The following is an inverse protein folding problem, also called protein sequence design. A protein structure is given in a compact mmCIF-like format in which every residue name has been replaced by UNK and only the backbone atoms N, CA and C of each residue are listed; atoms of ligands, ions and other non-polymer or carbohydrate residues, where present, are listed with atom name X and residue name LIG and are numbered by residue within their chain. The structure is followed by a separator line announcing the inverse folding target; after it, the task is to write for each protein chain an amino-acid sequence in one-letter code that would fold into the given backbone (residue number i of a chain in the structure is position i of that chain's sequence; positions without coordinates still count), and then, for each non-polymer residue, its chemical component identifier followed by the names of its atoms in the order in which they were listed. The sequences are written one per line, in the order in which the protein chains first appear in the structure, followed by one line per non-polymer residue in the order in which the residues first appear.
data_IF_920009885380
#
_entry.id   IF_920009885380
#
_cell.length_a   1.000
_cell.length_b   1.000
_cell.length_c   1.000
_cell.angle_alpha   90.00
_cell.angle_beta   90.00
_cell.angle_gamma   90.00
#
_symmetry.space_group_name_H-M   'P 1'
#
loop_
_entity.id
_entity.type
_entity.pdbx_description
1 polymer ?
#
# COMPACT_ATOMS: atom_id res chain seq x y z
N UNK A 1 19.36 -1.32 2.16
CA UNK A 1 18.93 -0.09 2.70
C UNK A 1 18.39 0.21 3.57
N UNK A 2 18.65 1.35 4.17
CA UNK A 2 17.90 1.88 4.99
C UNK A 2 16.25 2.17 4.97
N UNK A 3 15.24 1.63 5.65
CA UNK A 3 13.84 1.81 5.35
C UNK A 3 13.01 2.51 6.41
N UNK A 4 12.14 3.32 6.40
CA UNK A 4 11.16 4.12 7.68
C UNK A 4 10.14 3.42 6.95
N UNK A 5 9.18 2.76 7.98
CA UNK A 5 7.72 2.53 7.91
C UNK A 5 6.99 3.48 8.77
N UNK A 6 6.00 3.69 7.98
CA UNK A 6 5.35 4.47 9.24
C UNK A 6 4.11 4.07 9.71
N UNK A 7 3.43 3.70 10.11
CA UNK A 7 2.18 2.63 10.87
C UNK A 7 2.64 1.57 11.00
N UNK A 8 3.78 1.36 11.64
CA UNK A 8 3.96 -0.07 11.67
C UNK A 8 3.37 -1.11 12.54
N UNK A 9 2.69 -0.67 13.25
CA UNK A 9 2.07 -1.18 14.24
C UNK A 9 0.65 -1.44 13.83
N UNK A 10 0.13 -1.25 12.45
CA UNK A 10 -1.00 -1.45 11.72
C UNK A 10 -1.13 -2.78 11.41
N UNK A 11 -2.60 -3.29 11.13
CA UNK A 11 -2.80 -4.84 10.77
C UNK A 11 -1.72 -5.33 9.61
N UNK A 12 -1.16 -4.71 9.02
CA UNK A 12 -0.33 -5.16 7.32
C UNK A 12 1.43 -5.01 8.06
N UNK A 13 1.48 -4.20 8.98
CA UNK A 13 2.78 -3.63 9.49
C UNK A 13 3.58 -5.05 9.94
N UNK A 14 3.22 -5.85 11.10
CA UNK A 14 3.97 -6.90 10.91
C UNK A 14 4.35 -8.24 10.42
N UNK A 15 3.43 -8.58 9.06
CA UNK A 15 3.88 -8.85 8.05
C UNK A 15 4.73 -8.50 7.04
N UNK A 16 4.77 -7.01 6.64
CA UNK A 16 5.59 -6.26 6.12
C UNK A 16 6.88 -6.05 6.59
N UNK A 17 7.20 -5.95 8.23
CA UNK A 17 8.20 -6.17 8.80
C UNK A 17 9.16 -7.37 8.69
N UNK A 18 8.24 -8.79 8.43
CA UNK A 18 8.28 -9.93 8.55
C UNK A 18 9.23 -10.20 7.01
N UNK A 19 8.39 -9.62 6.32
CA UNK A 19 9.15 -9.72 4.91
C UNK A 19 10.53 -8.98 4.41
N UNK A 20 10.34 -7.95 5.24
CA UNK A 20 12.20 -6.99 4.85
C UNK A 20 13.02 -7.47 5.88
N UNK A 21 12.71 -8.10 7.17
CA UNK A 21 13.47 -8.11 7.86
C UNK A 21 14.57 -9.38 7.29
N UNK A 22 15.95 -8.74 8.05
CA UNK A 22 17.41 -9.64 7.32
C UNK A 22 17.54 -9.38 5.89
N UNK A 23 16.82 -8.53 5.23
CA UNK A 23 16.91 -7.70 3.78
C UNK A 23 17.51 -6.45 3.86
N UNK A 24 16.70 -5.84 5.14
CA UNK A 24 16.83 -4.24 4.92
C UNK A 24 17.23 -4.13 6.59
N UNK A 25 17.87 -2.58 6.51
CA UNK A 25 17.27 -1.70 7.85
C UNK A 25 16.63 -1.13 8.22
N UNK A 26 15.52 -1.78 9.08
CA UNK A 26 14.21 -0.92 8.99
C UNK A 26 13.99 0.20 10.43
N UNK A 27 13.66 1.13 10.43
CA UNK A 27 13.17 2.04 11.32
C UNK A 27 11.80 2.03 11.47
N UNK A 28 10.83 1.92 12.39
CA UNK A 28 9.54 1.42 12.20
C UNK A 28 8.94 2.82 13.11
N UNK A 29 7.75 3.14 13.25
CA UNK A 29 7.31 4.35 13.33
C UNK A 29 5.34 4.31 13.52
N UNK A 30 5.04 4.64 14.78
CA UNK A 30 3.67 4.32 14.55
C UNK A 30 3.05 5.55 15.82
N UNK A 31 1.82 6.04 16.06
CA UNK A 31 1.16 6.38 16.94
C UNK A 31 1.45 5.91 18.66
N UNK A 32 1.59 4.90 18.43
CA UNK A 32 1.55 4.39 19.74
C UNK A 32 2.70 4.31 20.15
N UNK A 33 3.13 4.59 21.73
CA UNK A 33 4.21 4.67 22.13
C UNK A 33 5.14 3.57 22.18
N UNK A 34 4.25 2.28 22.27
CA UNK A 34 5.59 0.87 22.39
C UNK A 34 5.31 -0.01 21.11
N UNK A 35 6.12 -0.77 21.04
CA UNK A 35 5.48 -1.85 19.83
C UNK A 35 6.84 -2.70 20.36
N UNK A 36 6.57 -4.02 20.59
CA UNK A 36 7.40 -5.28 20.66
C UNK A 36 8.05 -5.52 19.30
N UNK A 37 9.17 -5.44 19.42
CA UNK A 37 10.38 -5.43 18.02
C UNK A 37 11.73 -4.86 18.29
N UNK A 38 12.53 -5.32 18.08
CA UNK A 38 13.65 -5.84 17.61
C UNK A 38 14.65 -4.58 17.15
N UNK A 39 13.54 -4.03 15.97
CA UNK A 39 14.16 -2.88 15.40
C UNK A 39 14.16 -1.83 16.43
N UNK A 40 14.67 -0.60 15.37
CA UNK A 40 14.67 0.95 16.22
C UNK A 40 13.06 0.96 15.89
N UNK A 41 12.53 1.96 16.78
CA UNK A 41 11.33 2.30 16.67
C UNK A 41 11.12 3.69 17.54
N UNK A 42 10.55 4.38 16.94
CA UNK A 42 9.78 5.95 17.19
C UNK A 42 9.10 6.20 17.17
N UNK A 43 7.86 6.78 18.12
CA UNK A 43 6.58 7.17 18.07
C UNK A 43 6.62 8.21 17.52
N UNK A 44 5.44 8.27 16.47
CA UNK A 44 5.33 9.42 15.40
C UNK A 44 3.49 9.34 14.94
N UNK A 45 3.58 10.75 14.81
CA UNK A 45 2.06 10.70 14.00
C UNK A 45 2.36 11.01 12.41
N UNK A 46 1.99 10.57 11.54
CA UNK A 46 1.97 10.65 10.44
C UNK A 46 1.61 11.83 9.90
N UNK A 47 0.49 12.45 10.79
CA UNK A 47 0.14 13.86 10.55
C UNK A 47 1.19 14.95 10.47
N UNK A 48 2.20 14.46 11.30
CA UNK A 48 2.80 15.70 12.30
C UNK A 48 4.16 15.57 11.08
N UNK A 49 4.26 16.64 10.43
CA UNK A 49 5.09 17.25 9.32
C UNK A 49 6.77 16.95 9.49
N UNK A 50 7.20 17.72 11.18
CA UNK A 50 8.19 17.67 11.42
C UNK A 50 8.83 16.57 12.31
N UNK A 51 7.74 15.76 12.64
CA UNK A 51 8.08 14.29 13.37
C UNK A 51 8.23 13.50 12.39
N UNK A 52 7.74 13.62 11.33
CA UNK A 52 8.17 12.28 9.88
C UNK A 52 9.59 13.18 9.26
N UNK A 53 9.67 14.46 8.99
CA UNK A 53 11.20 14.54 8.81
C UNK A 53 12.00 14.48 9.27
N UNK A 54 12.07 14.07 10.71
CA UNK A 54 12.93 13.99 11.86
C UNK A 54 13.38 12.61 11.75
N UNK A 55 12.22 11.35 11.58
CA UNK A 55 12.65 10.06 11.04
C UNK A 55 12.71 9.71 10.05
N UNK A 56 12.97 10.48 8.81
CA UNK A 56 13.02 10.04 7.62
C UNK A 56 14.44 10.14 7.59
N UNK A 57 15.43 11.19 8.25
CA UNK A 57 16.86 11.38 8.24
C UNK A 57 17.61 9.72 8.44
N UNK A 58 18.59 9.98 7.05
CA UNK A 58 19.42 8.43 7.04
C UNK A 58 18.73 7.69 6.04
N UNK A 59 17.43 7.25 5.66
CA UNK A 59 16.85 6.42 5.19
C UNK A 59 16.95 6.37 3.48
N UNK A 60 17.07 5.23 2.85
CA UNK A 60 16.94 5.55 1.45
C UNK A 60 15.75 5.13 0.92
N UNK A 61 14.50 5.06 1.83
CA UNK A 61 13.22 5.00 0.92
C UNK A 61 12.24 4.69 1.97
N UNK A 62 10.72 5.30 2.46
CA UNK A 62 9.55 5.55 2.75
C UNK A 62 8.97 4.60 2.84
N UNK A 63 8.10 4.04 3.41
CA UNK A 63 7.05 3.03 3.43
C UNK A 63 5.92 3.74 4.33
N UNK A 64 4.83 4.35 3.81
CA UNK A 64 3.66 4.62 3.96
C UNK A 64 2.06 3.87 4.49
N UNK A 65 2.72 2.96 5.49
CA UNK A 65 1.26 2.20 5.98
C UNK A 65 0.17 2.76 6.67
N UNK A 66 0.41 3.82 7.15
CA UNK A 66 -0.36 5.16 8.02
C UNK A 66 -2.19 4.48 7.60
N UNK A 67 -3.03 4.31 8.27
CA UNK A 67 -4.16 4.54 8.08
C UNK A 67 -5.13 4.73 8.78
N UNK A 68 -6.38 5.81 8.85
CA UNK A 68 -7.15 5.99 9.59
C UNK A 68 -8.51 5.81 8.99
N UNK A 69 -9.96 5.41 9.28
CA UNK A 69 -10.80 5.01 8.21
C UNK A 69 -11.92 6.03 8.34
N UNK A 70 -12.10 5.69 10.37
CA UNK A 70 -13.25 6.37 11.21
C UNK A 70 -13.52 7.91 11.40
N UNK A 71 -12.90 8.14 11.93
CA UNK A 71 -13.12 9.50 12.51
C UNK A 71 -12.52 10.87 11.58
N UNK A 72 -12.88 11.57 10.91
CA UNK A 72 -12.99 12.45 9.72
C UNK A 72 -11.82 13.69 9.66
N UNK A 73 -11.44 14.01 10.53
CA UNK A 73 -10.56 15.03 10.97
C UNK A 73 -9.00 14.37 11.14
N UNK A 74 -9.12 13.16 11.68
CA UNK A 74 -7.79 12.34 11.64
C UNK A 74 -7.86 11.39 10.43
N UNK A 75 -8.56 11.13 9.58
CA UNK A 75 -8.63 10.68 8.27
C UNK A 75 -8.06 11.44 7.36
N UNK A 76 -8.25 12.76 7.33
CA UNK A 76 -7.57 14.07 6.26
C UNK A 76 -6.35 13.76 6.74
N UNK A 77 -6.28 14.24 7.74
CA UNK A 77 -4.47 14.53 8.90
C UNK A 77 -3.57 12.86 8.80
N UNK A 78 -4.05 11.52 8.83
CA UNK A 78 -3.25 10.79 8.26
C UNK A 78 -3.44 9.74 6.70
N UNK A 79 -4.14 10.29 6.17
CA UNK A 79 -4.59 9.74 4.62
C UNK A 79 -3.58 10.68 3.78
N UNK A 80 -4.36 11.87 3.51
CA UNK A 80 -4.30 12.76 3.13
C UNK A 80 -2.83 13.93 3.27
N UNK A 81 -2.49 14.25 4.67
CA UNK A 81 -1.54 15.06 4.84
C UNK A 81 -0.26 14.26 5.31
N UNK A 82 -0.32 12.82 5.84
CA UNK A 82 0.20 11.82 6.18
C UNK A 82 1.24 11.45 4.56
N UNK A 83 0.68 11.63 3.50
CA UNK A 83 0.99 11.18 2.35
C UNK A 83 2.15 12.47 2.02
N UNK A 84 1.49 13.35 2.14
CA UNK A 84 2.37 15.09 1.66
C UNK A 84 3.55 14.69 3.04
N UNK A 85 3.35 14.29 4.17
CA UNK A 85 4.56 14.67 4.78
C UNK A 85 5.72 13.50 4.63
N UNK A 86 4.97 12.38 3.82
CA UNK A 86 6.11 11.49 3.85
C UNK A 86 6.88 11.82 2.56
N UNK A 87 6.03 12.72 1.52
CA UNK A 87 6.62 13.06 0.18
C UNK A 87 7.81 14.65 0.98
N UNK A 88 6.98 14.83 1.41
CA UNK A 88 8.01 16.40 1.70
C UNK A 88 9.61 15.62 2.76
N UNK A 89 8.95 15.06 3.24
CA UNK A 89 10.35 14.06 4.02
C UNK A 89 11.34 13.34 3.11
N UNK A 90 10.66 12.50 2.63
CA UNK A 90 11.57 12.53 1.45
C UNK A 90 12.37 13.33 0.40
N UNK A 91 12.16 14.79 -0.03
CA UNK A 91 12.23 15.44 -0.53
C UNK A 91 13.52 16.19 0.15
N UNK A 92 13.57 16.64 1.90
CA UNK A 92 14.28 17.05 2.99
C UNK A 92 15.37 16.28 2.63
N UNK A 93 15.50 14.68 2.99
CA UNK A 93 16.39 14.12 2.79
C UNK A 93 17.03 13.39 1.69
N UNK A 94 16.99 13.89 0.21
CA UNK A 94 17.11 13.83 -0.78
C UNK A 94 16.95 11.94 -1.06
N UNK A 95 15.40 11.32 -0.29
CA UNK A 95 15.35 10.49 -0.65
C UNK A 95 13.92 10.07 -1.59
N UNK A 96 14.30 9.09 -3.21
CA UNK A 96 13.78 9.20 -4.37
C UNK A 96 12.74 7.96 -4.29
N UNK A 97 12.60 7.08 -3.41
CA UNK A 97 11.63 6.49 -3.24
C UNK A 97 10.85 6.65 -1.44
N UNK A 98 9.11 6.38 -2.83
CA UNK A 98 8.00 6.25 -1.56
C UNK A 98 7.08 5.33 -2.04
N UNK A 99 6.70 4.14 -0.99
CA UNK A 99 5.69 3.64 -1.16
C UNK A 99 4.70 3.58 -0.01
N UNK A 100 3.77 4.25 -0.92
CA UNK A 100 2.06 4.19 0.00
C UNK A 100 1.55 2.86 -0.30
N UNK A 101 0.65 3.16 0.45
CA UNK A 101 -0.47 1.82 0.39
C UNK A 101 -2.25 2.29 0.44
N UNK A 102 -2.87 2.36 -0.56
CA UNK A 102 -4.74 2.36 -0.10
C UNK A 102 -5.62 1.19 -0.99
N UNK A 103 -6.59 1.35 -0.65
CA UNK A 103 -7.79 0.10 -1.25
C UNK A 103 -7.82 0.28 -2.33
N UNK A 104 -8.39 -0.98 -2.84
CA UNK A 104 -8.62 -1.07 -4.22
C UNK A 104 -9.91 0.23 -4.78
N UNK A 105 -10.64 0.39 -3.89
CA UNK A 105 -11.82 1.73 -4.24
C UNK A 105 -11.23 2.59 -4.40
N UNK A 106 -10.11 2.93 -4.44
CA UNK A 106 -9.91 4.19 -4.62
C UNK A 106 -9.80 4.79 -5.88
N UNK A 107 -9.57 3.51 -6.75
CA UNK A 107 -10.16 3.44 -8.09
C UNK A 107 -10.97 3.26 -8.12
N UNK A 108 -12.16 2.30 -7.83
CA UNK A 108 -12.72 1.55 -8.50
C UNK A 108 -14.19 1.91 -7.89
N UNK A 109 -14.12 2.40 -6.64
CA UNK A 109 -15.03 3.20 -5.74
C UNK A 109 -15.57 2.01 -4.97
N UNK A 110 -16.63 2.46 -4.16
CA UNK A 110 -17.01 0.85 -3.04
C UNK A 110 -18.05 -0.05 -4.20
N UNK A 111 -18.11 0.19 -4.99
CA UNK A 111 -19.06 -0.40 -6.15
C UNK A 111 -18.33 -0.65 -7.14
N UNK A 112 -18.59 -1.77 -7.84
CA UNK A 112 -18.37 -1.81 -9.60
C UNK A 112 -19.12 -2.61 -10.31
N UNK A 113 -19.11 -2.91 -11.56
CA UNK A 113 -20.26 -3.35 -12.22
C UNK A 113 -19.65 -4.72 -12.39
N UNK A 114 -21.31 -5.05 -12.96
CA UNK A 114 -21.16 -6.79 -13.04
C UNK A 114 -20.57 -7.25 -14.43
N UNK A 115 -20.78 -6.03 -14.95
CA UNK A 115 -19.86 -6.34 -16.82
C UNK A 115 -18.70 -6.09 -16.92
N UNK A 116 -17.94 -4.96 -16.40
CA UNK A 116 -16.82 -4.56 -15.72
C UNK A 116 -15.83 -5.98 -15.89
N UNK A 117 -15.00 -5.83 -16.85
CA UNK A 117 -13.97 -6.97 -16.61
C UNK A 117 -12.64 -6.62 -17.28
N UNK A 118 -11.51 -6.95 -17.17
CA UNK A 118 -9.79 -6.82 -16.56
C UNK A 118 -9.86 -5.27 -16.77
N UNK A 119 -10.20 -5.05 -15.15
CA UNK A 119 -10.21 -3.45 -14.80
C UNK A 119 -8.45 -3.36 -13.97
N UNK A 120 -7.67 -2.50 -14.57
CA UNK A 120 -6.22 -2.09 -14.49
C UNK A 120 -6.26 -1.08 -13.40
N UNK A 121 -5.28 -0.78 -12.70
CA UNK A 121 -5.11 0.40 -12.05
C UNK A 121 -4.47 1.46 -12.19
N UNK A 122 -4.42 1.56 -13.76
CA UNK A 122 -4.28 2.73 -14.56
C UNK A 122 -5.55 3.65 -15.14
N UNK A 123 -6.74 3.36 -14.85
CA UNK A 123 -8.45 4.24 -14.75
C UNK A 123 -8.01 5.10 -14.04
N UNK A 124 -8.69 6.13 -14.46
CA UNK A 124 -9.18 7.62 -13.51
C UNK A 124 -9.66 7.06 -12.12
N UNK A 125 -9.10 7.26 -11.00
CA UNK A 125 -9.63 7.13 -10.08
C UNK A 125 -11.16 7.44 -10.01
N UNK A 126 -11.94 7.00 -8.71
CA UNK A 126 -13.18 7.56 -8.42
C UNK A 126 -13.57 6.60 -7.16
N UNK A 127 -13.19 6.85 -6.47
CA UNK A 127 -12.96 6.88 -4.77
C UNK A 127 -14.66 7.13 -4.46
N UNK A 128 -15.47 7.63 -4.60
CA UNK A 128 -16.82 8.35 -4.50
C UNK A 128 -16.89 8.96 -3.05
N UNK A 129 -17.65 8.76 -2.50
CA UNK A 129 -17.69 9.87 -1.05
C UNK A 129 -17.39 9.19 -0.05
N UNK A 130 -17.20 7.84 -0.37
CA UNK A 130 -16.33 6.83 1.20
C UNK A 130 -15.62 7.65 2.00
N UNK A 131 -15.58 8.11 3.10
CA UNK A 131 -13.80 8.97 3.51
C UNK A 131 -12.54 8.02 3.45
N UNK A 132 -12.72 6.68 3.78
CA UNK A 132 -11.29 6.34 4.19
C UNK A 132 -11.18 6.27 1.92
N UNK A 133 -12.17 6.05 1.30
CA UNK A 133 -11.08 5.92 -0.40
C UNK A 133 -11.26 7.40 -0.52
N UNK A 134 -12.07 8.09 -0.43
CA UNK A 134 -11.82 9.82 -0.39
C UNK A 134 -10.54 10.25 -0.29
N UNK A 135 -10.14 9.86 0.84
CA UNK A 135 -8.86 10.63 1.61
C UNK A 135 -7.30 9.80 1.33
N UNK A 136 -7.44 8.63 1.37
CA UNK A 136 -6.43 8.16 0.60
C UNK A 136 -6.52 8.33 -0.80
N UNK A 137 -7.39 8.72 -1.77
CA UNK A 137 -7.10 9.12 -3.43
C UNK A 137 -6.55 10.54 -3.10
N UNK A 138 -6.67 11.39 -2.03
CA UNK A 138 -6.61 12.55 -1.99
C UNK A 138 -4.71 12.49 -1.86
N UNK A 139 -4.22 11.39 -1.70
CA UNK A 139 -3.12 11.32 -0.62
C UNK A 139 -2.51 10.91 -2.16
N UNK A 140 -2.92 9.81 -2.64
CA UNK A 140 -2.22 9.74 -4.23
C UNK A 140 -2.24 10.65 -5.10
N UNK A 141 -3.19 11.62 -5.53
CA UNK A 141 -3.05 12.63 -6.18
C UNK A 141 -2.01 13.77 -5.48
N UNK A 142 -1.90 13.75 -4.21
CA UNK A 142 -0.86 15.03 -3.68
C UNK A 142 0.76 14.18 -4.19
N UNK A 143 0.64 12.95 -3.95
CA UNK A 143 1.94 12.14 -4.41
C UNK A 143 2.42 12.02 -5.94
N UNK A 144 1.18 12.10 -6.83
CA UNK A 144 1.30 12.35 -8.33
C UNK A 144 2.19 14.17 -8.47
N UNK A 145 1.08 15.01 -7.70
CA UNK A 145 1.66 16.29 -7.76
C UNK A 145 3.31 16.31 -7.58
N UNK A 146 3.46 15.85 -6.49
CA UNK A 146 5.01 15.78 -6.33
C UNK A 146 6.34 14.88 -7.32
N UNK A 147 5.67 14.00 -7.79
CA UNK A 147 6.44 13.27 -8.98
C UNK A 147 6.19 14.28 -9.77
N UNK A 148 5.57 15.07 -10.73
CA UNK A 148 5.76 15.75 -11.47
C UNK A 148 6.76 16.80 -11.60
N UNK A 149 7.15 17.05 -10.27
CA UNK A 149 7.75 18.54 -9.93
C UNK A 149 9.15 18.38 -9.33
N UNK A 150 9.25 17.33 -9.12
CA UNK A 150 10.55 16.60 -8.37
C UNK A 150 11.21 15.11 -8.37
N UNK A 151 12.53 15.28 -8.25
CA UNK A 151 12.76 13.95 -8.56
C UNK A 151 12.75 12.94 -7.19
N UNK A 152 11.62 12.24 -7.30
CA UNK A 152 10.87 11.39 -6.64
C UNK A 152 9.68 10.40 -7.42
N UNK A 153 9.85 8.88 -6.87
CA UNK A 153 8.92 8.06 -7.32
C UNK A 153 8.02 7.56 -6.25
N UNK A 154 7.03 7.31 -6.33
CA UNK A 154 6.12 7.30 -5.58
C UNK A 154 5.61 5.76 -6.72
N UNK A 155 5.51 4.67 -5.64
CA UNK A 155 4.42 3.58 -6.09
C UNK A 155 3.37 3.30 -4.91
N UNK A 156 2.26 3.11 -5.17
CA UNK A 156 1.11 2.80 -4.38
C UNK A 156 0.49 1.26 -4.96
N UNK A 157 0.15 0.85 -3.79
CA UNK A 157 -0.06 -0.73 -3.73
C UNK A 157 -1.17 -0.51 -2.93
N UNK A 158 -2.09 -0.92 -3.60
CA UNK A 158 -3.69 -1.06 -3.61
C UNK A 158 -4.07 -3.04 -3.15
N UNK A 159 -4.81 -2.85 -1.98
CA UNK A 159 -5.25 -4.18 -1.08
C UNK A 159 -6.41 -4.12 -1.12
N UNK A 160 -7.04 -4.91 -0.37
CA UNK A 160 -8.52 -5.63 -0.10
C UNK A 160 -8.57 -7.06 0.31
N UNK A 161 -9.50 -6.95 1.61
CA UNK A 161 -9.84 -8.24 2.25
C UNK A 161 -8.82 -9.23 2.10
N UNK A 162 -7.76 -9.06 3.09
CA UNK A 162 -7.25 -9.39 4.00
C UNK A 162 -7.50 -10.92 4.54
N UNK A 163 -6.41 -11.94 3.49
CA UNK A 163 -6.95 -13.71 4.30
C UNK A 163 -5.50 -13.97 4.92
N UNK A 164 -5.57 -15.06 5.52
CA UNK A 164 -4.92 -15.96 6.55
C UNK A 164 -4.55 -17.27 5.05
N UNK A 165 -3.41 -17.73 4.88
CA UNK A 165 -3.25 -18.63 4.13
C UNK A 165 -3.38 -20.09 4.47
N UNK A 166 -3.78 -20.28 5.74
CA UNK A 166 -4.33 -21.50 5.82
C UNK A 166 -5.49 -21.49 6.83
N UNK A 167 -6.32 -20.44 6.32
CA UNK A 167 -7.65 -19.75 6.92
C UNK A 167 -8.36 -20.99 6.63
N UNK A 168 -8.90 -21.96 5.94
CA UNK A 168 -10.12 -22.69 5.81
C UNK A 168 -11.54 -22.52 6.17
N UNK A 169 -11.99 -21.61 7.67
CA UNK A 169 -12.97 -21.51 7.83
C UNK A 169 -13.95 -20.76 6.82
N UNK A 170 -13.95 -19.83 5.88
CA UNK A 170 -14.48 -19.11 4.71
C UNK A 170 -14.47 -20.13 3.64
N UNK A 171 -14.19 -21.48 3.41
CA UNK A 171 -14.80 -22.63 2.39
C UNK A 171 -15.80 -22.54 2.25
N UNK A 172 -15.86 -21.83 0.63
CA UNK A 172 -17.66 -21.94 0.07
C UNK A 172 -18.07 -20.93 0.65
N UNK A 173 -17.58 -19.63 0.55
CA UNK A 173 -18.08 -18.44 0.34
C UNK A 173 -17.35 -16.93 0.06
N UNK A 174 -17.12 -16.42 0.98
CA UNK A 174 -17.16 -15.00 0.95
C UNK A 174 -15.86 -14.19 0.15
N UNK A 175 -15.00 -14.46 -0.64
CA UNK A 175 -14.01 -13.96 -1.24
C UNK A 175 -14.62 -12.74 -1.71
N UNK A 176 -13.66 -11.97 -1.89
CA UNK A 176 -13.74 -10.77 -2.68
C UNK A 176 -13.25 -11.01 -3.87
N UNK A 177 -13.63 -10.19 -5.19
CA UNK A 177 -12.42 -10.22 -6.33
C UNK A 177 -11.42 -9.08 -6.11
N UNK A 178 -10.78 -8.63 -4.94
CA UNK A 178 -9.84 -8.23 -4.59
C UNK A 178 -9.13 -9.11 -3.17
N UNK A 179 -9.36 -10.41 -3.15
CA UNK A 179 -8.46 -11.26 -1.31
C UNK A 179 -6.89 -11.24 -2.03
N UNK A 180 -6.63 -11.23 -1.06
CA UNK A 180 -5.33 -11.48 -1.08
C UNK A 180 -4.58 -12.18 0.15
N UNK A 181 -3.79 -12.96 0.26
CA UNK A 181 -2.72 -13.23 2.00
C UNK A 181 -2.13 -12.09 2.28
N UNK A 182 -2.09 -11.98 3.54
CA UNK A 182 -1.32 -11.17 4.49
C UNK A 182 0.06 -11.13 4.33
N UNK A 183 0.55 -12.30 3.86
CA UNK A 183 2.01 -13.12 3.42
C UNK A 183 2.22 -12.28 1.72
N UNK A 184 1.10 -12.65 0.92
CA UNK A 184 1.68 -12.61 -0.04
C UNK A 184 1.35 -10.81 -0.86
N UNK A 185 0.34 -9.81 0.44
CA UNK A 185 0.22 -8.96 0.41
C UNK A 185 1.65 -7.78 0.69
N UNK A 186 2.44 -8.34 1.89
CA UNK A 186 3.76 -8.26 2.34
C UNK A 186 5.06 -8.29 1.66
N UNK A 187 4.93 -9.61 0.61
CA UNK A 187 5.61 -9.55 -0.01
C UNK A 187 5.83 -8.65 -1.33
N UNK A 188 4.97 -8.10 -1.83
CA UNK A 188 4.84 -7.03 -2.63
C UNK A 188 5.76 -5.93 -2.33
N UNK A 189 6.53 -5.68 -1.65
CA UNK A 189 6.99 -4.63 -1.06
C UNK A 189 8.45 -5.07 -1.19
N UNK A 190 9.06 -6.34 -1.11
CA UNK A 190 10.44 -6.53 -1.86
C UNK A 190 10.33 -6.21 -2.96
N UNK A 191 9.41 -6.26 -3.94
CA UNK A 191 9.96 -6.16 -5.65
C UNK A 191 10.13 -4.16 -5.29
N UNK A 192 9.31 -3.90 -5.08
CA UNK A 192 8.81 -2.62 -4.97
C UNK A 192 9.97 -1.56 -4.14
N UNK A 193 10.78 -2.51 -3.21
CA UNK A 193 11.67 -1.39 -2.82
C UNK A 193 13.05 -1.96 -3.76
N UNK A 194 13.22 -2.86 -4.28
CA UNK A 194 13.96 -3.14 -5.29
C UNK A 194 14.27 -2.91 -6.66
N UNK A 195 12.77 -2.79 -7.30
CA UNK A 195 12.95 -2.30 -8.75
C UNK A 195 13.72 -0.88 -8.58
N UNK A 196 14.69 -0.80 -9.77
CA UNK A 196 15.07 0.00 -10.85
C UNK A 196 14.22 1.46 -10.67
N UNK A 197 14.24 2.88 -10.65
CA UNK A 197 13.07 3.66 -10.27
C UNK A 197 12.98 4.22 -11.54
N UNK A 198 14.25 4.05 -12.48
CA UNK A 198 14.32 4.91 -14.17
C UNK A 198 13.40 3.22 -14.58
N UNK A 199 13.22 1.85 -15.05
CA UNK A 199 12.75 1.28 -15.51
C UNK A 199 11.47 1.18 -15.24
N UNK A 200 10.70 2.14 -14.21
CA UNK A 200 9.09 1.88 -14.33
C UNK A 200 8.63 3.03 -15.34
N UNK A 201 7.68 2.82 -15.64
CA UNK A 201 6.80 3.76 -16.91
C UNK A 201 6.57 4.93 -16.44
N UNK A 202 6.60 5.14 -15.30
CA UNK A 202 6.17 6.21 -15.07
C UNK A 202 6.66 7.04 -13.16
N UNK A 203 6.88 8.08 -12.94
CA UNK A 203 7.24 8.17 -11.54
C UNK A 203 6.01 8.35 -10.26
N UNK A 204 5.19 7.95 -10.82
CA UNK A 204 3.75 7.77 -9.98
C UNK A 204 3.21 6.71 -10.66
N UNK A 205 3.27 5.64 -9.90
CA UNK A 205 2.79 4.20 -9.81
C UNK A 205 1.71 3.85 -8.90
N UNK A 206 0.63 3.06 -9.87
CA UNK A 206 -0.38 2.28 -8.90
C UNK A 206 -0.33 0.91 -9.12
N UNK A 207 -0.33 -0.06 -8.63
CA UNK A 207 -0.82 -1.27 -8.54
C UNK A 207 -1.58 -2.37 -7.99
N UNK A 208 -2.74 -3.03 -8.03
CA UNK A 208 -3.33 -3.88 -7.87
C UNK A 208 -1.93 -5.00 -7.12
N UNK A 209 -2.78 -5.35 -5.81
CA UNK A 209 -2.08 -6.38 -5.52
C UNK A 209 -3.00 -7.38 -4.79
N UNK A 210 -3.71 -8.25 -5.66
CA UNK A 210 -4.26 -9.54 -5.21
C UNK A 210 -4.17 -10.83 -5.67
N UNK A 211 -4.88 -11.95 -5.14
CA UNK A 211 -4.45 -13.30 -5.42
C UNK A 211 -5.14 -13.38 -7.10
N UNK A 212 -4.50 -14.45 -7.96
CA UNK A 212 -5.41 -14.84 -9.00
C UNK A 212 -6.61 -15.43 -8.70
N UNK A 213 -7.90 -14.58 -8.97
CA UNK A 213 -8.94 -15.55 -8.66
C UNK A 213 -9.66 -15.46 -10.14
N UNK A 214 -10.71 -16.35 -9.88
CA UNK A 214 -11.27 -16.85 -12.06
C UNK A 214 -12.57 -15.82 -12.08
N UNK A 215 -12.21 -14.27 -11.70
CA UNK A 215 -13.50 -13.90 -11.64
C UNK A 215 -13.33 -12.55 -13.29
N UNK A 216 -11.97 -12.43 -13.84
CA UNK A 216 -11.68 -11.76 -14.75
C UNK A 216 -12.04 -10.43 -14.48
N UNK A 217 -12.87 -9.47 -13.76
CA UNK A 217 -12.74 -8.46 -13.24
C UNK A 217 -11.88 -7.47 -12.91
N UNK A 218 -10.68 -7.73 -12.26
CA UNK A 218 -9.86 -6.71 -12.11
C UNK A 218 -8.33 -7.72 -12.19
N UNK A 219 -7.61 -6.82 -12.82
CA UNK A 219 -6.26 -7.55 -12.86
C UNK A 219 -5.06 -7.25 -12.18
N UNK A 220 -4.31 -7.76 -11.75
CA UNK A 220 -3.12 -7.35 -11.04
C UNK A 220 -1.75 -7.96 -12.27
N UNK A 221 -1.81 -7.97 -13.02
CA UNK A 221 -1.11 -8.21 -14.16
C UNK A 221 -0.29 -7.19 -14.77
N UNK A 222 -0.36 -5.81 -14.01
CA UNK A 222 0.62 -4.50 -14.23
C UNK A 222 1.70 -5.17 -12.69
N UNK A 223 1.52 -5.53 -11.47
CA UNK A 223 2.25 -5.71 -10.74
C UNK A 223 3.10 -6.85 -10.92
N UNK A 224 2.78 -8.13 -11.77
CA UNK A 224 3.41 -9.10 -11.83
C UNK A 224 4.46 -8.80 -13.55
N UNK A 225 4.45 -7.82 -13.93
CA UNK A 225 4.53 -7.32 -15.32
C UNK A 225 6.06 -6.34 -15.35
N UNK A 226 5.33 -5.27 -14.32
CA UNK A 226 6.44 -3.82 -13.67
C UNK A 226 7.22 -4.45 -12.45
N UNK A 227 6.56 -4.84 -11.17
CA UNK A 227 7.47 -5.57 -10.54
C UNK A 227 8.02 -7.07 -10.21
N UNK A 228 7.68 -7.38 -11.21
CA UNK A 228 7.87 -9.02 -11.03
C UNK A 228 7.21 -9.43 -9.88
N UNK A 229 5.98 -9.36 -8.80
CA UNK A 229 5.02 -9.53 -8.04
C UNK A 229 4.48 -10.63 -8.49
N UNK A 230 4.27 -11.98 -7.79
CA UNK A 230 3.48 -13.15 -7.74
C UNK A 230 2.55 -13.57 -6.44
N UNK A 231 1.23 -13.58 -6.68
CA UNK A 231 0.90 -13.95 -5.24
C UNK A 231 1.35 -15.62 -5.16
N UNK A 232 1.66 -16.03 -4.45
CA UNK A 232 2.12 -17.71 -3.82
C UNK A 232 1.00 -18.15 -3.41
N UNK A 233 -0.05 -17.29 -2.75
CA UNK A 233 -0.80 -18.58 -1.99
C UNK A 233 -1.74 -18.66 -2.80
N UNK A 234 -2.34 -19.73 -2.94
CA UNK A 234 -3.64 -19.94 -3.33
C UNK A 234 -4.81 -20.10 -3.25
N UNK A 235 -5.76 -18.66 -3.11
CA UNK A 235 -7.18 -18.57 -2.89
C UNK A 235 -8.38 -18.91 -3.58
N UNK A 236 -8.01 -19.51 -5.07
CA UNK A 236 -8.80 -19.74 -5.71
C UNK A 236 -9.21 -20.87 -5.45
N UNK A 237 -8.94 -21.92 -4.94
CA UNK A 237 -9.84 -22.87 -4.16
C UNK A 237 -10.56 -22.63 -2.94
N UNK A 238 -11.07 -21.10 -2.67
CA UNK A 238 -11.77 -20.73 -1.71
C UNK A 238 -13.07 -19.84 -2.13
N UNK A 239 -12.83 -19.47 -3.38
CA UNK A 239 -13.66 -19.34 -4.65
C UNK A 239 -14.71 -20.11 -5.26
N UNK A 240 -15.58 -19.42 -4.25
CA UNK A 240 -17.45 -20.72 -4.94
C UNK A 240 -18.03 -19.68 -5.41
N UNK A 241 -17.80 -18.55 -6.22
CA UNK A 241 -19.14 -17.65 -7.03
C UNK A 241 -18.36 -18.32 -8.20
N UNK A 242 -20.08 -18.08 -9.37
CA UNK A 242 -19.51 -18.45 -10.54
C UNK A 242 -18.98 -17.43 -11.32
N UNK A 243 -18.55 -17.61 -11.84
CA UNK A 243 -17.41 -17.29 -12.98
C UNK A 243 -18.44 -16.00 -14.07
N UNK A 244 -18.57 -15.45 -13.90
CA UNK A 244 -19.54 -14.30 -14.66
C UNK A 244 -18.83 -13.47 -16.07
#
# INVERSE_FOLDING_TARGET
MNVLILGANGMLGPYVVSALEGKHKLRLTDVMDEMETRHEYRQVDAGDLDAVISVAEGMDAIINLSVLRRDRNIAFDVNARGAYNAARAALVHGIHRVINTGPHYTITGPAYEDFDHGIGPDVPPQPGTNLYALTKSLGQDISRIFTQHHDLYVLTLLFYSFHDADDRSRDGGDLTPYAVTWEDAAQAFLPALSITLESLPSRCEVFFVFADLPHGKFSNEKAKRVLGWQPENRLEALWCKADR
#
